data_IF_879930782323
#
_entry.id   IF_879930782323
#
_cell.length_a   1.000
_cell.length_b   1.000
_cell.length_c   1.000
_cell.angle_alpha   90.00
_cell.angle_beta   90.00
_cell.angle_gamma   90.00
#
_symmetry.space_group_name_H-M   'P 1'
#
loop_
_entity.id
_entity.type
_entity.pdbx_description
1 polymer ?
#
# COMPACT_ATOMS: atom_id res chain seq x y z
N UNK A 1 -0.02 -41.90 -31.79
CA UNK A 1 -1.01 -41.63 -32.58
C UNK A 1 -1.86 -41.92 -32.60
N UNK A 2 -3.02 -40.14 -32.36
CA UNK A 2 -4.38 -40.08 -31.90
C UNK A 2 -4.74 -39.95 -33.00
N UNK A 3 -5.76 -40.94 -33.35
CA UNK A 3 -6.71 -40.53 -34.83
C UNK A 3 -7.93 -39.05 -34.37
N UNK A 4 -7.98 -38.49 -35.48
CA UNK A 4 -9.17 -37.89 -35.71
C UNK A 4 -10.65 -38.30 -35.07
N UNK A 5 -11.43 -37.72 -34.28
CA UNK A 5 -12.43 -38.25 -33.18
C UNK A 5 -12.41 -38.86 -32.29
N UNK A 6 -10.86 -39.52 -31.90
CA UNK A 6 -10.38 -40.61 -30.69
C UNK A 6 -10.00 -40.05 -29.43
N UNK A 7 -10.03 -38.30 -28.83
CA UNK A 7 -10.13 -37.44 -28.31
C UNK A 7 -10.61 -36.94 -27.80
N UNK A 8 -10.86 -37.66 -26.36
CA UNK A 8 -12.16 -37.68 -25.48
C UNK A 8 -11.59 -37.13 -24.43
N UNK A 9 -11.67 -36.13 -23.69
CA UNK A 9 -11.63 -35.81 -22.35
C UNK A 9 -12.16 -37.02 -21.66
N UNK A 10 -10.95 -37.72 -20.51
CA UNK A 10 -11.21 -38.93 -19.78
C UNK A 10 -12.26 -38.10 -18.48
N UNK A 11 -12.54 -36.94 -18.02
CA UNK A 11 -13.36 -36.27 -17.11
C UNK A 11 -14.55 -35.86 -17.30
N UNK A 12 -15.00 -35.42 -18.60
CA UNK A 12 -15.85 -34.46 -19.09
C UNK A 12 -16.64 -35.40 -20.40
N UNK A 13 -15.64 -36.48 -21.09
CA UNK A 13 -16.00 -37.08 -22.14
C UNK A 13 -16.38 -35.74 -23.39
N UNK A 14 -15.87 -34.90 -23.36
CA UNK A 14 -15.99 -34.00 -24.24
C UNK A 14 -15.05 -34.20 -25.80
N UNK A 15 -15.82 -33.80 -26.82
CA UNK A 15 -14.39 -34.34 -28.03
C UNK A 15 -13.64 -33.07 -28.23
N UNK A 16 -12.33 -33.95 -28.42
CA UNK A 16 -11.02 -32.74 -28.01
C UNK A 16 -10.64 -32.45 -29.57
N UNK A 17 -10.18 -31.66 -29.17
CA UNK A 17 -9.26 -31.38 -31.21
C UNK A 17 -8.13 -31.71 -31.19
N UNK A 18 -7.08 -31.89 -32.01
CA UNK A 18 -5.92 -32.42 -32.13
C UNK A 18 -4.64 -30.81 -31.54
N UNK A 19 -5.64 -30.00 -31.47
CA UNK A 19 -4.84 -28.44 -31.25
C UNK A 19 -5.21 -28.12 -29.86
N UNK A 20 -6.32 -28.68 -29.40
CA UNK A 20 -6.78 -28.31 -27.70
C UNK A 20 -6.60 -29.48 -26.31
N UNK A 21 -6.19 -30.82 -27.17
CA UNK A 21 -5.72 -31.90 -26.22
C UNK A 21 -5.11 -31.40 -25.72
N UNK A 22 -4.74 -31.79 -24.59
CA UNK A 22 -3.37 -31.68 -23.13
C UNK A 22 -3.15 -33.30 -22.90
N UNK A 23 -1.70 -33.63 -23.13
CA UNK A 23 -2.07 -34.99 -22.60
C UNK A 23 -0.99 -35.02 -21.59
N UNK A 24 -2.00 -35.69 -20.40
CA UNK A 24 -1.19 -36.47 -19.10
C UNK A 24 -1.02 -37.77 -19.02
N UNK A 25 -0.05 -38.33 -18.45
CA UNK A 25 0.14 -39.22 -17.95
C UNK A 25 -0.34 -40.91 -19.09
N UNK A 26 -0.32 -40.02 -20.24
CA UNK A 26 -0.92 -40.84 -21.51
C UNK A 26 -2.14 -40.51 -22.25
N UNK A 27 -2.92 -40.13 -20.97
CA UNK A 27 -4.49 -39.69 -21.49
C UNK A 27 -4.73 -38.16 -21.52
N UNK A 28 -5.79 -38.24 -22.55
CA UNK A 28 -6.26 -37.00 -23.34
C UNK A 28 -7.02 -36.20 -22.08
N UNK A 29 -6.97 -34.57 -21.97
CA UNK A 29 -7.40 -33.55 -20.80
C UNK A 29 -7.75 -32.53 -21.41
N UNK A 30 -9.12 -32.14 -21.79
CA UNK A 30 -9.63 -30.84 -21.70
C UNK A 30 -8.70 -29.49 -21.13
N UNK A 31 -8.49 -28.62 -21.07
CA UNK A 31 -8.06 -27.22 -20.85
C UNK A 31 -8.55 -27.03 -19.28
N UNK A 32 -10.08 -27.41 -19.33
CA UNK A 32 -10.16 -26.71 -17.91
C UNK A 32 -9.78 -28.15 -16.65
N UNK A 33 -9.80 -29.80 -17.05
CA UNK A 33 -9.58 -30.59 -16.92
C UNK A 33 -7.73 -31.34 -16.73
N UNK A 34 -7.51 -30.36 -16.97
CA UNK A 34 -5.95 -30.75 -17.44
C UNK A 34 -5.41 -30.79 -15.93
N UNK A 35 -4.40 -31.34 -15.14
CA UNK A 35 -4.03 -31.07 -14.11
C UNK A 35 -3.01 -30.34 -13.90
N UNK A 36 -3.35 -29.11 -13.73
CA UNK A 36 -2.81 -28.38 -13.44
C UNK A 36 -1.71 -28.19 -12.24
N UNK A 37 -0.06 -28.48 -12.70
CA UNK A 37 0.79 -28.64 -11.30
C UNK A 37 0.64 -27.69 -10.32
N UNK A 38 -0.31 -28.05 -9.49
CA UNK A 38 -0.86 -27.06 -8.28
C UNK A 38 1.11 -26.85 -7.82
N UNK A 39 1.90 -25.77 -7.53
CA UNK A 39 3.16 -25.47 -6.78
C UNK A 39 2.73 -26.19 -5.36
N UNK A 40 3.62 -27.32 -5.26
CA UNK A 40 3.41 -27.87 -4.21
C UNK A 40 3.78 -26.90 -2.78
N UNK A 41 3.10 -26.16 -2.48
CA UNK A 41 3.54 -25.40 -1.42
C UNK A 41 4.05 -26.02 -0.51
N UNK A 42 5.45 -26.17 -0.39
CA UNK A 42 6.56 -26.14 0.52
C UNK A 42 6.20 -25.34 1.67
N UNK A 43 5.22 -25.64 2.44
CA UNK A 43 4.17 -24.93 3.06
C UNK A 43 5.54 -25.08 4.47
N UNK A 44 5.94 -26.09 4.70
CA UNK A 44 6.82 -27.05 6.13
C UNK A 44 7.79 -26.53 5.55
N UNK A 45 8.71 -25.70 4.59
CA UNK A 45 10.00 -25.58 4.88
C UNK A 45 10.33 -24.42 5.66
N UNK A 46 11.01 -24.39 6.63
CA UNK A 46 11.36 -23.08 7.49
C UNK A 46 11.80 -21.63 6.12
N UNK A 47 12.81 -22.21 5.39
CA UNK A 47 12.67 -20.59 4.12
C UNK A 47 11.25 -20.34 3.50
N UNK A 48 10.40 -21.27 3.51
CA UNK A 48 9.65 -20.31 2.85
C UNK A 48 8.41 -19.24 4.03
N UNK A 49 8.93 -19.64 5.19
CA UNK A 49 7.68 -19.19 5.99
C UNK A 49 8.71 -17.56 6.21
N UNK A 50 10.11 -17.85 6.71
CA UNK A 50 11.01 -16.42 6.13
C UNK A 50 10.84 -15.86 5.30
N UNK A 51 10.95 -16.38 4.11
CA UNK A 51 10.09 -15.32 2.59
C UNK A 51 8.97 -14.75 3.07
N UNK A 52 8.06 -15.37 3.67
CA UNK A 52 6.66 -14.37 3.58
C UNK A 52 6.88 -13.63 5.04
N UNK A 53 7.68 -13.77 5.99
CA UNK A 53 7.82 -12.66 7.05
C UNK A 53 8.68 -11.62 6.64
N UNK A 54 9.43 -12.00 5.94
CA UNK A 54 10.37 -10.69 5.07
C UNK A 54 9.45 -10.07 3.96
N UNK A 55 8.56 -10.83 3.30
CA UNK A 55 8.05 -10.11 2.20
C UNK A 55 6.91 -9.00 3.07
N UNK A 56 6.32 -9.39 3.86
CA UNK A 56 5.21 -8.77 4.65
C UNK A 56 5.53 -7.80 5.11
N UNK A 57 6.71 -7.46 6.06
CA UNK A 57 7.96 -6.27 6.67
C UNK A 57 8.28 -5.35 5.39
N UNK A 58 8.58 -5.79 4.31
CA UNK A 58 9.56 -5.25 3.34
C UNK A 58 8.38 -4.62 2.49
N UNK A 59 6.77 -5.06 2.31
CA UNK A 59 5.59 -4.64 1.60
C UNK A 59 5.71 -2.61 2.09
N UNK A 60 5.81 -2.31 1.10
CA UNK A 60 5.54 -1.21 0.78
C UNK A 60 4.66 -0.11 2.31
N UNK A 61 3.43 -0.99 2.32
CA UNK A 61 2.58 -0.74 3.59
C UNK A 61 2.86 -0.29 4.51
N UNK A 62 4.06 -1.18 5.00
CA UNK A 62 4.43 -0.41 6.78
C UNK A 62 5.38 0.90 6.52
N UNK A 63 5.92 1.07 5.43
CA UNK A 63 6.82 2.27 5.40
C UNK A 63 5.44 3.68 5.24
N UNK A 64 4.42 3.26 4.45
CA UNK A 64 3.22 4.58 4.29
C UNK A 64 2.67 4.94 5.71
N UNK A 65 2.28 3.53 6.90
CA UNK A 65 1.53 3.30 7.63
C UNK A 65 2.35 4.03 8.66
N UNK A 66 3.87 3.87 8.60
CA UNK A 66 4.36 5.06 9.60
C UNK A 66 4.19 6.21 9.52
N UNK A 67 4.68 6.60 8.45
CA UNK A 67 4.71 7.71 7.83
C UNK A 67 3.39 8.82 7.58
N UNK A 68 2.24 8.09 7.48
CA UNK A 68 0.55 8.37 8.01
C UNK A 68 0.19 8.32 9.33
N UNK A 69 0.86 7.80 10.54
CA UNK A 69 0.93 7.48 11.50
C UNK A 69 1.66 8.85 12.21
N UNK A 70 2.85 8.91 11.67
CA UNK A 70 3.82 10.09 12.25
C UNK A 70 3.29 11.48 11.56
N UNK A 71 2.89 11.47 10.42
CA UNK A 71 2.10 13.32 9.82
C UNK A 71 0.50 13.42 10.69
N UNK A 72 0.11 12.93 11.75
CA UNK A 72 -0.89 13.11 12.05
C UNK A 72 -0.53 13.08 14.05
N UNK A 73 0.62 12.85 14.46
CA UNK A 73 1.32 13.25 15.70
C UNK A 73 2.17 14.35 15.36
N UNK A 74 2.22 15.64 15.07
CA UNK A 74 3.36 16.34 15.64
C UNK A 74 2.55 16.82 17.13
N UNK A 75 3.48 15.81 18.20
CA UNK A 75 3.32 16.32 19.34
C UNK A 75 4.50 17.59 18.89
N UNK A 76 3.99 18.36 18.99
CA UNK A 76 5.13 19.67 19.33
C UNK A 76 5.71 18.95 21.16
N UNK A 77 6.92 18.79 20.71
CA UNK A 77 7.86 18.96 22.01
C UNK A 77 7.46 20.19 22.90
N UNK A 78 6.39 20.24 23.47
CA UNK A 78 6.34 21.05 24.22
C UNK A 78 7.49 21.93 25.16
N UNK A 79 8.48 21.22 25.73
CA UNK A 79 9.45 21.95 26.44
C UNK A 79 10.90 21.75 25.28
N UNK A 80 10.88 22.30 24.04
CA UNK A 80 11.84 22.80 23.64
C UNK A 80 11.74 24.34 23.21
N UNK A 81 13.27 24.95 24.30
CA UNK A 81 13.07 26.01 24.34
C UNK A 81 13.39 27.51 23.28
N UNK A 82 13.51 26.97 22.09
CA UNK A 82 13.43 27.72 20.91
C UNK A 82 11.69 28.21 20.49
N UNK A 83 10.88 26.84 20.68
CA UNK A 83 9.85 27.44 20.31
C UNK A 83 8.64 27.91 20.98
N UNK A 84 9.32 28.14 22.20
CA UNK A 84 8.75 28.82 23.18
C UNK A 84 8.69 30.17 23.31
N UNK A 85 10.46 30.24 22.80
CA UNK A 85 10.87 31.88 22.60
C UNK A 85 10.23 32.45 21.20
N UNK A 86 9.85 31.70 20.09
CA UNK A 86 9.16 31.77 18.80
C UNK A 86 7.73 31.99 19.01
N UNK A 87 7.32 31.44 19.82
CA UNK A 87 5.74 31.48 20.20
C UNK A 87 5.71 32.94 20.92
N UNK A 88 6.45 33.41 22.00
CA UNK A 88 6.52 34.27 22.81
C UNK A 88 6.51 36.03 21.88
N UNK A 89 7.51 35.92 20.81
CA UNK A 89 8.28 36.65 19.66
C UNK A 89 6.61 36.85 19.21
N UNK A 90 5.98 36.01 18.73
CA UNK A 90 4.77 35.68 18.07
C UNK A 90 3.78 36.55 17.79
N UNK A 91 3.59 36.30 20.28
CA UNK A 91 2.51 37.18 20.85
C UNK A 91 2.79 38.95 20.99
N UNK A 92 4.30 38.91 21.03
CA UNK A 92 4.61 40.07 21.12
C UNK A 92 4.77 41.18 20.14
N UNK A 93 4.82 40.45 18.52
CA UNK A 93 4.82 40.95 17.43
C UNK A 93 2.92 41.22 17.33
N UNK A 94 2.33 40.53 17.35
CA UNK A 94 1.12 40.43 17.07
C UNK A 94 0.00 41.82 18.25
N UNK A 95 0.55 41.87 19.34
CA UNK A 95 -0.17 42.92 20.69
C UNK A 95 0.79 44.39 20.04
N UNK A 96 2.09 44.36 19.20
CA UNK A 96 2.29 45.69 18.98
C UNK A 96 1.62 45.88 17.61
N UNK A 97 1.46 45.13 16.71
CA UNK A 97 0.66 45.32 15.86
C UNK A 97 -0.48 45.97 15.60
N UNK A 98 -1.55 45.08 16.88
CA UNK A 98 -2.81 45.52 17.16
C UNK A 98 -2.67 47.16 17.98
N UNK A 99 -1.79 47.69 18.42
CA UNK A 99 -1.50 48.42 19.42
C UNK A 99 -0.99 49.63 18.34
N UNK A 100 -0.15 49.35 17.41
CA UNK A 100 0.23 50.20 16.61
C UNK A 100 -0.78 50.79 15.49
N UNK A 101 -1.64 49.97 14.95
CA UNK A 101 -3.17 50.19 14.16
C UNK A 101 -3.84 50.65 14.50
N UNK A 102 -4.04 50.86 15.93
CA UNK A 102 -4.65 51.48 16.64
C UNK A 102 -4.70 52.73 16.92
N UNK A 103 -3.56 53.18 17.23
CA UNK A 103 -2.57 54.84 17.14
C UNK A 103 -2.72 55.52 15.81
N UNK A 104 -2.44 54.75 15.01
CA UNK A 104 -2.26 54.74 13.88
C UNK A 104 -3.78 55.56 13.30
N UNK A 105 -4.28 54.73 12.96
CA UNK A 105 -5.84 55.05 13.15
C UNK A 105 -6.79 55.97 14.04
N UNK A 106 -5.71 56.26 15.32
CA UNK A 106 -6.49 57.62 15.84
C UNK A 106 -5.78 58.48 15.60
N UNK A 107 -4.53 58.47 14.86
CA UNK A 107 -4.28 59.72 15.14
C UNK A 107 -4.37 60.49 13.39
N UNK A 108 -4.83 59.53 12.70
CA UNK A 108 -5.49 59.50 11.28
C UNK A 108 -7.01 60.52 11.65
N UNK A 109 -7.86 60.27 12.51
CA UNK A 109 -9.00 60.74 13.14
C UNK A 109 -8.77 62.04 13.93
N UNK A 110 -7.36 62.60 14.46
CA UNK A 110 -7.71 63.81 15.03
C UNK A 110 -6.69 64.90 13.85
N UNK A 111 -6.40 64.17 12.74
CA UNK A 111 -5.88 65.27 11.88
C UNK A 111 -6.89 65.95 10.92
N UNK A 112 -8.42 65.87 11.02
CA UNK A 112 -9.55 66.61 10.06
C UNK A 112 -10.06 67.30 11.17
#
# INVERSE_FOLDING_TARGET
FWHKGCLKCTVCGMTLNIKNVKGYEKMPYCHAHYPHMKPTVICDNPEMQRIRLLTDIQSNAKYHEDFNKSKGKFTVVTDDPVLARAKEQQRNVSQIDYTGKRKDSSSQLLSH
#
